data_IF_162321569313
#
_entry.id   IF_162321569313
#
_cell.length_a   1.000
_cell.length_b   1.000
_cell.length_c   1.000
_cell.angle_alpha   90.00
_cell.angle_beta   90.00
_cell.angle_gamma   90.00
#
_symmetry.space_group_name_H-M   'P 1'
#
loop_
_entity.id
_entity.type
_entity.pdbx_description
1 polymer ?
#
# COMPACT_ATOMS: atom_id res chain seq x y z
N UNK A 1 1.94 -0.28 -11.70
CA UNK A 1 0.80 -1.19 -12.18
C UNK A 1 0.65 -1.78 -10.93
N UNK A 2 -0.89 -1.50 -10.13
CA UNK A 2 -1.04 -2.18 -9.20
C UNK A 2 -1.02 -3.57 -9.14
N UNK A 3 -0.39 -4.80 -8.54
CA UNK A 3 -0.77 -5.96 -8.65
C UNK A 3 -1.79 -6.29 -7.84
N UNK A 4 -2.88 -7.02 -8.02
CA UNK A 4 -4.01 -6.82 -7.20
C UNK A 4 -3.61 -7.15 -5.80
N UNK A 5 -3.89 -7.02 -4.62
CA UNK A 5 -3.64 -7.35 -3.60
C UNK A 5 -4.05 -8.62 -3.18
N UNK A 6 -3.48 -9.46 -2.51
CA UNK A 6 -3.73 -11.04 -2.21
C UNK A 6 -4.69 -10.51 -0.63
N UNK A 7 -5.89 -11.01 -0.77
CA UNK A 7 -6.72 -11.05 0.38
C UNK A 7 -5.96 -11.63 1.91
N UNK A 8 -5.36 -12.78 1.55
CA UNK A 8 -4.88 -13.39 2.47
C UNK A 8 -4.00 -12.95 3.17
N UNK A 9 -2.86 -11.65 3.22
CA UNK A 9 -2.07 -11.13 3.63
C UNK A 9 -1.92 -10.89 4.92
N UNK A 10 -3.18 -10.55 5.59
CA UNK A 10 -3.39 -10.02 7.30
C UNK A 10 -3.94 -11.55 7.83
N UNK A 11 -3.87 -12.61 7.44
CA UNK A 11 -4.35 -13.59 8.11
C UNK A 11 -3.75 -14.54 8.91
N UNK A 12 -1.78 -14.52 8.40
CA UNK A 12 -0.82 -15.22 9.07
C UNK A 12 -0.70 -15.27 10.57
N UNK A 13 -0.92 -14.23 11.64
CA UNK A 13 -1.20 -14.15 12.56
C UNK A 13 -2.34 -14.77 13.27
N UNK A 14 -3.39 -14.90 12.41
CA UNK A 14 -4.85 -15.34 12.94
C UNK A 14 -4.78 -16.75 12.87
N UNK A 15 -4.07 -17.39 11.85
CA UNK A 15 -4.21 -18.79 11.38
C UNK A 15 -3.15 -19.39 12.95
N UNK A 16 -1.82 -18.25 12.71
CA UNK A 16 -0.57 -19.04 14.02
C UNK A 16 -1.62 -19.03 15.31
N UNK A 17 -2.39 -18.10 16.13
CA UNK A 17 -3.20 -17.82 17.35
C UNK A 17 -4.14 -18.90 17.07
N UNK A 18 -4.70 -19.35 16.10
CA UNK A 18 -5.70 -20.31 15.83
C UNK A 18 -7.25 -19.12 16.04
N UNK A 19 -7.44 -18.20 15.20
CA UNK A 19 -8.72 -17.23 16.07
C UNK A 19 -9.48 -17.50 14.21
N UNK A 20 -9.14 -18.02 13.21
CA UNK A 20 -9.56 -18.61 12.11
C UNK A 20 -10.45 -19.00 12.69
N UNK A 21 -11.48 -19.01 11.77
CA UNK A 21 -12.84 -20.16 11.47
C UNK A 21 -12.21 -21.55 11.00
N UNK A 22 -12.88 -22.56 11.07
CA UNK A 22 -12.43 -23.86 10.40
C UNK A 22 -12.41 -23.50 8.81
N UNK A 23 -13.71 -22.82 8.33
CA UNK A 23 -13.82 -22.43 6.73
C UNK A 23 -12.36 -21.74 6.43
N UNK A 24 -12.30 -20.50 7.14
CA UNK A 24 -11.36 -19.45 6.77
C UNK A 24 -9.67 -20.37 6.77
N UNK A 25 -9.91 -21.39 7.77
CA UNK A 25 -8.45 -22.16 8.14
C UNK A 25 -7.99 -23.07 7.25
N UNK A 26 -9.03 -23.58 6.68
CA UNK A 26 -8.94 -24.92 5.17
C UNK A 26 -8.68 -23.75 3.82
N UNK A 27 -9.28 -22.60 3.61
CA UNK A 27 -9.06 -21.68 2.76
C UNK A 27 -7.61 -21.03 2.61
N UNK A 28 -7.31 -20.51 3.88
CA UNK A 28 -5.67 -20.18 3.70
C UNK A 28 -5.25 -21.26 3.57
N UNK A 29 -4.95 -22.63 4.55
CA UNK A 29 -4.12 -23.97 4.09
C UNK A 29 -4.06 -24.20 2.72
N UNK A 30 -5.08 -24.06 1.74
CA UNK A 30 -5.08 -24.24 -0.01
C UNK A 30 -4.49 -23.56 -0.49
N UNK A 31 -4.39 -22.27 0.24
CA UNK A 31 -3.57 -21.17 -0.49
C UNK A 31 -2.11 -20.99 -0.44
N UNK A 32 -1.39 -21.33 0.92
CA UNK A 32 0.05 -21.80 1.64
C UNK A 32 0.69 -22.03 0.57
N UNK A 33 0.51 -23.34 -0.09
CA UNK A 33 1.43 -24.05 -0.91
C UNK A 33 1.68 -23.39 -2.08
N UNK A 34 0.96 -21.73 -2.76
CA UNK A 34 0.97 -21.46 -3.72
C UNK A 34 1.32 -19.91 -3.66
N UNK A 35 1.69 -19.71 -2.31
CA UNK A 35 2.43 -18.72 -1.99
C UNK A 35 3.72 -17.97 -1.02
N UNK A 36 4.66 -18.00 -1.65
CA UNK A 36 5.61 -18.15 -0.59
C UNK A 36 5.22 -16.73 -0.05
N UNK A 37 5.06 -15.53 0.05
CA UNK A 37 4.84 -14.64 1.17
C UNK A 37 4.17 -15.02 1.99
N UNK A 38 3.25 -15.43 2.19
CA UNK A 38 2.43 -15.94 2.97
C UNK A 38 2.49 -16.74 4.13
N UNK A 39 3.19 -17.99 3.46
CA UNK A 39 4.40 -18.78 3.79
C UNK A 39 5.11 -18.41 5.06
N UNK A 40 6.16 -17.12 4.47
CA UNK A 40 6.82 -16.70 5.07
C UNK A 40 6.56 -15.71 6.19
N UNK A 41 5.40 -15.04 5.98
CA UNK A 41 4.63 -14.26 6.61
C UNK A 41 4.00 -15.52 8.38
N UNK A 42 3.70 -16.50 7.94
CA UNK A 42 3.21 -17.66 8.81
C UNK A 42 4.73 -17.39 9.53
N UNK A 43 5.52 -18.29 9.27
CA UNK A 43 6.93 -18.73 9.51
C UNK A 43 7.51 -17.33 10.17
N UNK A 44 7.22 -16.49 10.24
CA UNK A 44 7.37 -15.22 11.17
C UNK A 44 7.10 -15.23 12.44
N UNK A 45 5.55 -15.40 12.66
CA UNK A 45 5.21 -15.54 13.57
C UNK A 45 4.42 -16.44 14.81
N UNK A 46 5.93 -18.10 14.29
CA UNK A 46 5.88 -19.15 14.84
C UNK A 46 6.14 -19.81 15.49
N UNK A 47 7.15 -18.50 16.22
CA UNK A 47 7.41 -18.22 17.78
C UNK A 47 6.53 -17.53 18.58
N UNK A 48 5.63 -16.93 18.44
CA UNK A 48 4.53 -16.22 18.75
C UNK A 48 3.60 -16.60 19.64
N UNK A 49 3.53 -17.94 19.77
CA UNK A 49 2.47 -18.72 20.69
C UNK A 49 3.28 -19.30 21.78
N UNK A 50 4.35 -19.13 21.39
CA UNK A 50 5.53 -20.05 21.89
C UNK A 50 5.68 -19.25 24.01
N UNK A 51 5.93 -17.55 23.18
CA UNK A 51 6.44 -16.76 24.50
C UNK A 51 4.86 -16.28 24.90
N UNK A 52 3.78 -16.43 24.19
CA UNK A 52 2.01 -16.42 25.09
C UNK A 52 2.04 -17.40 26.25
N UNK A 53 2.43 -18.44 25.45
CA UNK A 53 2.02 -19.46 26.86
C UNK A 53 2.72 -20.05 28.30
N UNK A 54 3.45 -18.41 28.04
CA UNK A 54 4.41 -18.02 29.46
C UNK A 54 3.19 -17.51 30.63
N UNK A 55 2.19 -16.73 29.60
CA UNK A 55 1.26 -16.25 30.45
C UNK A 55 0.36 -16.92 31.23
N UNK A 56 0.23 -17.08 32.26
CA UNK A 56 -0.61 -17.53 33.04
C UNK A 56 -2.39 -17.02 32.78
N UNK A 57 -2.97 -18.72 32.78
CA UNK A 57 -4.53 -18.16 32.32
C UNK A 57 -5.14 -16.93 33.14
N UNK A 58 -4.96 -16.86 33.80
CA UNK A 58 -5.69 -16.15 35.45
C UNK A 58 -5.55 -14.76 34.95
N UNK A 59 -4.45 -14.57 34.77
CA UNK A 59 -3.43 -13.00 34.40
C UNK A 59 -3.78 -13.12 32.64
N UNK A 60 -4.21 -14.14 31.50
CA UNK A 60 -4.56 -13.61 30.25
C UNK A 60 -6.21 -13.00 30.77
N UNK A 61 -7.07 -13.77 31.59
CA UNK A 61 -8.20 -13.57 31.63
C UNK A 61 -8.65 -11.86 32.38
N UNK A 62 -7.68 -11.55 33.77
CA UNK A 62 -7.64 -9.95 33.83
C UNK A 62 -7.86 -9.26 32.82
N UNK A 63 -6.78 -9.65 31.72
CA UNK A 63 -6.42 -8.34 30.51
C UNK A 63 -7.97 -8.50 29.22
N UNK A 64 -8.79 -9.38 30.10
CA UNK A 64 -10.16 -9.58 29.37
C UNK A 64 -11.05 -8.94 29.94
N UNK A 65 -11.46 -8.43 31.16
CA UNK A 65 -12.07 -7.02 31.93
C UNK A 65 -11.67 -6.21 30.83
N UNK A 66 -12.85 -5.68 30.23
CA UNK A 66 -12.75 -4.43 29.54
C UNK A 66 -12.42 -3.26 31.02
N UNK A 67 -11.20 -2.91 31.16
CA UNK A 67 -10.80 -1.64 31.45
C UNK A 67 -11.65 -0.65 31.15
N UNK A 68 -12.79 -0.09 32.20
CA UNK A 68 -14.11 0.59 31.05
C UNK A 68 -13.60 2.23 30.33
N UNK A 69 -12.42 2.49 30.37
CA UNK A 69 -11.61 3.43 29.85
C UNK A 69 -10.63 3.07 28.83
N UNK A 70 -10.82 2.10 28.33
CA UNK A 70 -10.17 1.88 26.72
C UNK A 70 -10.52 3.36 26.04
N UNK A 71 -10.01 4.48 26.70
CA UNK A 71 -10.54 5.74 25.97
C UNK A 71 -10.64 5.36 24.01
N UNK A 72 -12.05 5.56 23.66
CA UNK A 72 -11.82 5.36 21.89
C UNK A 72 -11.26 6.34 21.60
N UNK A 73 -10.06 6.13 20.91
CA UNK A 73 -8.95 6.70 20.39
C UNK A 73 -9.86 7.97 19.65
N UNK A 74 -9.27 9.38 20.06
CA UNK A 74 -9.98 10.89 19.45
C UNK A 74 -10.18 10.53 18.00
N UNK A 75 -11.52 11.02 17.20
CA UNK A 75 -11.40 10.79 16.11
C UNK A 75 -10.55 11.37 15.23
N UNK A 76 -9.74 12.53 15.97
CA UNK A 76 -9.16 13.47 15.69
C UNK A 76 -7.88 12.76 14.77
N UNK A 77 -7.64 11.31 15.19
CA UNK A 77 -6.17 10.70 15.05
C UNK A 77 -6.51 10.54 13.60
N UNK A 78 -7.52 9.48 13.62
CA UNK A 78 -8.08 8.66 12.46
C UNK A 78 -7.89 9.90 11.01
N UNK A 79 -8.56 11.24 11.44
CA UNK A 79 -8.96 12.02 10.82
C UNK A 79 -7.88 12.59 10.01
N UNK A 80 -6.25 12.90 11.13
CA UNK A 80 -5.33 13.54 10.80
C UNK A 80 -4.71 12.52 10.25
N UNK A 81 -4.72 10.92 10.16
CA UNK A 81 -3.79 9.93 8.88
C UNK A 81 -4.58 10.23 7.98
N UNK A 82 -5.73 10.16 7.50
CA UNK A 82 -6.63 10.39 6.46
C UNK A 82 -6.13 11.81 5.85
N UNK A 83 -5.82 12.53 6.60
CA UNK A 83 -5.80 14.16 5.93
C UNK A 83 -4.42 13.88 5.29
N UNK A 84 -3.56 13.69 6.40
CA UNK A 84 -1.99 13.00 5.63
C UNK A 84 -1.87 12.46 4.82
N UNK A 85 -2.47 11.06 4.22
CA UNK A 85 -2.36 10.17 3.45
C UNK A 85 -3.11 10.97 2.06
N UNK A 86 -4.25 11.89 2.32
CA UNK A 86 -4.78 12.95 1.55
C UNK A 86 -3.94 13.92 0.63
N UNK A 87 -3.19 14.69 1.43
CA UNK A 87 -2.41 15.61 1.32
C UNK A 87 -1.38 14.64 0.40
N UNK A 88 -0.58 13.37 0.91
CA UNK A 88 0.41 12.85 -0.05
C UNK A 88 0.01 12.89 -1.17
N UNK A 89 -0.86 11.89 -1.40
CA UNK A 89 -1.38 11.51 -2.90
C UNK A 89 -1.54 12.77 -3.89
N UNK A 90 -2.11 14.35 -3.04
CA UNK A 90 -2.47 15.52 -3.71
C UNK A 90 -0.72 16.27 -3.96
N UNK A 91 0.39 16.25 -3.32
CA UNK A 91 1.65 16.53 -3.65
C UNK A 91 2.47 15.66 -4.32
N UNK A 92 1.84 14.11 -4.10
CA UNK A 92 2.33 13.49 -6.02
C UNK A 92 1.88 13.74 -7.02
N UNK A 93 0.75 13.67 -7.25
CA UNK A 93 -0.26 14.50 -8.41
C UNK A 93 0.07 15.41 -8.63
N UNK A 94 0.72 16.21 -7.82
CA UNK A 94 0.94 17.79 -8.27
C UNK A 94 2.28 17.69 -9.03
N UNK A 95 3.35 16.96 -8.42
CA UNK A 95 4.90 16.93 -8.66
C UNK A 95 4.90 16.41 -10.30
N UNK A 96 4.06 15.49 -10.20
CA UNK A 96 3.66 14.33 -11.12
C UNK A 96 3.31 15.45 -12.77
N UNK A 97 2.25 16.51 -12.32
CA UNK A 97 1.70 17.33 -13.42
C UNK A 97 2.91 18.38 -13.66
N UNK A 98 3.38 19.06 -12.47
CA UNK A 98 4.84 19.71 -12.79
C UNK A 98 5.72 19.29 -13.63
N UNK A 99 6.22 18.35 -13.66
CA UNK A 99 6.81 17.38 -14.39
C UNK A 99 6.75 17.09 -15.82
N UNK A 100 5.38 16.83 -15.88
CA UNK A 100 4.91 16.54 -17.37
C UNK A 100 4.57 18.34 -17.80
N UNK A 101 4.21 18.90 -17.06
CA UNK A 101 4.45 20.28 -17.79
C UNK A 101 5.92 20.87 -18.38
N UNK A 102 6.59 20.41 -17.62
CA UNK A 102 8.06 21.08 -17.78
C UNK A 102 8.51 20.12 -19.24
N UNK A 103 8.64 18.67 -18.79
CA UNK A 103 8.98 17.85 -20.33
C UNK A 103 7.89 18.35 -21.21
N UNK A 104 6.80 19.12 -21.11
CA UNK A 104 6.29 19.72 -22.80
C UNK A 104 6.88 20.50 -23.03
N UNK A 105 7.40 21.81 -22.36
CA UNK A 105 8.25 23.16 -22.43
C UNK A 105 9.39 22.37 -23.17
N UNK A 106 10.11 21.89 -22.38
CA UNK A 106 11.51 21.61 -22.80
C UNK A 106 11.28 20.59 -24.02
N UNK A 107 10.27 19.65 -24.56
CA UNK A 107 10.16 19.31 -26.16
C UNK A 107 9.66 20.14 -27.22
N UNK A 108 9.05 21.32 -26.42
CA UNK A 108 8.44 22.02 -27.45
C UNK A 108 10.04 23.38 -27.56
N UNK A 109 10.61 23.35 -26.48
CA UNK A 109 12.25 23.83 -26.53
C UNK A 109 12.91 23.36 -27.85
N UNK A 110 13.11 21.71 -27.74
CA UNK A 110 14.04 21.11 -28.37
C UNK A 110 13.23 21.32 -29.81
N UNK A 111 11.87 21.34 -30.10
CA UNK A 111 11.40 20.76 -31.41
C UNK A 111 11.30 22.16 -32.15
N UNK A 112 11.49 23.64 -31.42
CA UNK A 112 11.97 24.86 -31.81
C UNK A 112 12.95 25.02 -32.64
N UNK A 113 14.48 24.30 -31.80
CA UNK A 113 15.53 24.64 -32.04
C UNK A 113 15.81 23.96 -33.19
N UNK A 114 15.19 22.22 -33.49
CA UNK A 114 15.64 21.54 -34.11
C UNK A 114 14.76 21.75 -35.89
N UNK A 115 13.53 22.81 -35.62
CA UNK A 115 13.46 23.12 -36.62
C UNK A 115 14.35 23.92 -38.09
N UNK A 116 14.71 22.75 -39.16
CA UNK A 116 15.62 23.51 -39.74
C UNK A 116 14.79 24.00 -41.16
N UNK A 117 16.13 25.27 -40.75
CA UNK A 117 15.95 26.08 -42.14
C UNK A 117 15.15 25.97 -43.50
N UNK A 118 14.05 25.48 -43.35
CA UNK A 118 13.39 25.12 -44.69
C UNK A 118 12.31 25.97 -45.05
N UNK A 119 12.64 27.19 -44.37
CA UNK A 119 11.59 28.29 -45.13
C UNK A 119 12.31 28.91 -46.23
N UNK A 120 13.39 28.99 -46.64
CA UNK A 120 14.12 29.94 -47.82
C UNK A 120 13.98 29.50 -48.99
N UNK A 121 13.44 28.12 -49.68
CA UNK A 121 13.38 27.68 -50.63
C UNK A 121 12.28 27.33 -51.71
N UNK A 122 11.27 27.63 -51.12
CA UNK A 122 10.01 27.41 -52.18
C UNK A 122 8.54 27.89 -51.38
N UNK A 123 7.95 29.11 -51.78
CA UNK A 123 7.07 29.05 -52.69
C UNK A 123 7.08 30.32 -53.88
N UNK A 124 8.26 30.87 -54.50
CA UNK A 124 8.06 32.03 -55.37
C UNK A 124 8.17 31.12 -56.94
N UNK A 125 7.33 30.68 -57.40
CA UNK A 125 6.85 30.23 -59.24
C UNK A 125 5.98 29.51 -58.67
N UNK A 126 4.58 28.93 -59.48
CA UNK A 126 4.46 28.96 -61.12
C UNK A 126 2.86 29.47 -61.13
N UNK A 127 2.79 30.48 -61.53
CA UNK A 127 1.87 30.88 -62.14
C UNK A 127 2.14 30.90 -63.74
#
# INVERSE_FOLDING_TARGET
MSSPVDPYRDWGAAYVLGSLSPGERREFEGHLPGCPECSGDVASFAGVPGILSVVPRDRALDLLEPEREAAEPPPAVFADLVAAERSRRWRARAWVAAALVLAAFLGAAVALAVRPAAQVATDRKST
#
